data_IF_463336187842
#
_entry.id   IF_463336187842
#
_cell.length_a   1.000
_cell.length_b   1.000
_cell.length_c   1.000
_cell.angle_alpha   90.00
_cell.angle_beta   90.00
_cell.angle_gamma   90.00
#
_symmetry.space_group_name_H-M   'P 1'
#
loop_
_entity.id
_entity.type
_entity.pdbx_description
1 polymer ?
#
# COMPACT_ATOMS: atom_id res chain seq x y z
N UNK A 1 -68.75 13.68 -6.62
CA UNK A 1 -67.90 13.55 -5.40
C UNK A 1 -66.64 13.18 -6.05
N UNK A 2 -65.46 13.73 -5.27
CA UNK A 2 -63.88 13.71 -6.25
C UNK A 2 -62.89 12.96 -4.94
N UNK A 3 -62.52 12.25 -5.51
CA UNK A 3 -61.68 11.16 -3.86
C UNK A 3 -60.21 11.65 -4.89
N UNK A 4 -59.15 12.59 -4.99
CA UNK A 4 -58.20 12.85 -5.13
C UNK A 4 -57.43 11.92 -4.39
N UNK A 5 -56.45 10.85 -5.07
CA UNK A 5 -55.57 10.31 -4.60
C UNK A 5 -54.43 10.97 -4.23
N UNK A 6 -53.67 11.27 -3.43
CA UNK A 6 -52.29 11.85 -3.12
C UNK A 6 -51.43 10.75 -3.20
N UNK A 7 -50.61 10.50 -4.27
CA UNK A 7 -49.51 9.36 -4.98
C UNK A 7 -48.28 10.64 -4.25
N UNK A 8 -47.93 9.98 -3.32
CA UNK A 8 -46.64 10.11 -2.42
C UNK A 8 -45.27 9.65 -3.43
N UNK A 9 -44.57 10.88 -3.83
CA UNK A 9 -43.66 10.55 -4.84
C UNK A 9 -42.59 10.84 -3.56
N UNK A 10 -41.70 9.15 -3.38
CA UNK A 10 -40.62 9.43 -2.61
C UNK A 10 -39.52 9.14 -3.51
N UNK A 11 -39.10 10.29 -3.51
CA UNK A 11 -37.52 10.70 -4.12
C UNK A 11 -36.90 10.00 -3.57
N UNK A 12 -36.49 8.95 -4.20
CA UNK A 12 -35.08 7.60 -3.94
C UNK A 12 -33.95 8.39 -4.38
N UNK A 13 -33.16 9.46 -3.37
CA UNK A 13 -31.69 10.02 -3.66
C UNK A 13 -31.02 8.74 -3.87
N UNK A 14 -30.41 8.45 -4.72
CA UNK A 14 -29.30 7.79 -4.48
C UNK A 14 -28.10 8.09 -4.66
N UNK A 15 -27.73 8.22 -3.34
CA UNK A 15 -25.89 8.42 -2.77
C UNK A 15 -25.27 7.35 -3.36
N UNK A 16 -24.69 7.94 -5.03
CA UNK A 16 -23.60 7.11 -5.61
C UNK A 16 -22.25 7.67 -4.50
N UNK A 17 -22.18 6.59 -3.55
CA UNK A 17 -21.03 6.87 -2.75
C UNK A 17 -20.14 6.11 -4.19
N UNK A 18 -18.86 6.96 -4.24
CA UNK A 18 -17.87 6.80 -5.64
C UNK A 18 -16.75 6.76 -4.32
N UNK A 19 -16.78 5.05 -4.09
CA UNK A 19 -15.72 4.34 -3.28
C UNK A 19 -14.30 4.91 -3.86
N UNK A 20 -13.77 5.86 -3.64
CA UNK A 20 -12.41 6.60 -4.32
C UNK A 20 -11.62 5.45 -3.52
N UNK A 21 -11.44 4.07 -3.93
CA UNK A 21 -9.94 3.59 -3.34
C UNK A 21 -8.69 4.22 -3.80
N UNK A 22 -8.41 5.42 -2.84
CA UNK A 22 -6.97 5.31 -3.17
C UNK A 22 -6.43 4.64 -2.20
N UNK A 23 -4.76 4.33 -2.70
CA UNK A 23 -4.27 3.08 -2.27
C UNK A 23 -2.68 3.67 -1.67
N UNK A 24 -2.66 3.91 -0.67
CA UNK A 24 -1.39 4.77 -0.32
C UNK A 24 -0.54 3.35 0.10
N UNK A 25 1.22 3.48 -0.33
CA UNK A 25 1.75 2.46 -0.31
C UNK A 25 3.06 3.23 0.86
N UNK A 26 3.29 2.86 1.98
CA UNK A 26 4.26 3.39 2.59
C UNK A 26 5.58 2.22 2.93
N UNK A 27 6.49 2.94 2.99
CA UNK A 27 7.96 2.02 2.66
C UNK A 27 8.19 2.41 4.13
N UNK A 28 9.00 1.83 4.80
CA UNK A 28 9.93 2.24 6.43
C UNK A 28 11.50 1.49 6.23
N UNK A 29 11.83 2.17 7.37
CA UNK A 29 13.65 1.36 7.14
C UNK A 29 13.90 1.42 8.36
N UNK A 30 14.73 0.70 9.46
CA UNK A 30 15.49 0.61 10.85
C UNK A 30 16.42 0.26 11.03
N UNK A 31 17.60 0.91 12.10
CA UNK A 31 18.93 0.64 11.94
C UNK A 31 19.55 -0.04 11.26
N UNK A 32 18.74 -1.69 11.81
CA UNK A 32 19.18 -2.59 11.74
C UNK A 32 19.11 -3.08 10.31
N UNK A 33 18.72 -2.74 9.22
CA UNK A 33 18.76 -3.20 8.03
C UNK A 33 16.86 -3.57 7.72
N UNK A 34 16.59 -3.78 8.76
CA UNK A 34 14.90 -3.85 8.55
C UNK A 34 13.85 -3.02 7.97
N UNK A 35 13.26 -4.01 6.91
CA UNK A 35 12.54 -2.89 5.94
C UNK A 35 10.91 -3.52 5.67
N UNK A 36 9.83 -2.79 5.72
CA UNK A 36 9.12 -3.22 5.94
C UNK A 36 7.66 -2.24 4.84
N UNK A 37 6.75 -2.63 4.17
CA UNK A 37 6.17 -1.99 3.02
C UNK A 37 4.67 -1.92 3.80
N UNK A 38 3.80 -1.34 3.99
CA UNK A 38 2.55 -1.21 4.63
C UNK A 38 1.83 -0.09 3.12
N UNK A 39 0.29 -1.09 3.32
CA UNK A 39 -0.68 -0.56 2.26
C UNK A 39 -1.92 -0.38 2.97
N UNK A 40 -2.65 1.06 2.47
CA UNK A 40 -4.11 1.10 2.68
C UNK A 40 -4.36 2.41 1.91
N UNK A 41 -6.13 2.45 2.36
CA UNK A 41 -6.73 3.50 1.52
C UNK A 41 -6.48 4.99 1.64
N UNK A 42 -5.80 5.25 3.01
CA UNK A 42 -5.56 6.54 2.97
C UNK A 42 -3.92 6.76 3.51
N UNK A 43 -2.93 8.01 2.99
CA UNK A 43 -2.06 8.21 3.33
C UNK A 43 -1.45 7.85 5.13
N UNK A 44 -2.37 8.59 6.00
CA UNK A 44 -2.47 8.41 7.12
C UNK A 44 -2.56 6.66 7.46
N UNK A 45 -3.50 6.27 6.92
CA UNK A 45 -3.17 4.61 7.31
C UNK A 45 -2.01 3.94 7.60
N UNK A 46 -1.25 4.03 6.06
CA UNK A 46 -0.29 3.14 5.46
C UNK A 46 0.83 3.83 6.45
N UNK A 47 0.76 5.49 6.58
CA UNK A 47 1.97 5.78 7.42
C UNK A 47 2.15 5.13 8.75
N UNK A 48 0.49 5.20 9.33
CA UNK A 48 0.73 4.86 10.98
C UNK A 48 1.39 3.16 11.20
N UNK A 49 0.72 2.29 10.33
CA UNK A 49 1.02 1.02 9.96
C UNK A 49 2.79 1.31 9.92
N UNK A 50 3.51 1.61 9.05
CA UNK A 50 4.66 1.67 9.07
C UNK A 50 5.39 1.94 10.01
N UNK A 51 5.37 2.99 10.60
CA UNK A 51 5.32 3.90 11.80
C UNK A 51 5.23 2.51 12.85
N UNK A 52 4.05 2.40 13.16
CA UNK A 52 4.24 1.54 14.21
C UNK A 52 4.96 -0.06 14.29
N UNK A 53 4.88 -0.39 13.19
CA UNK A 53 5.91 -1.84 12.98
C UNK A 53 7.32 -0.97 12.70
N UNK A 54 7.65 -0.69 12.61
CA UNK A 54 9.08 0.33 12.66
C UNK A 54 9.66 0.48 14.37
N UNK A 55 8.92 1.03 14.81
CA UNK A 55 8.70 1.48 16.42
C UNK A 55 9.02 0.39 17.08
N UNK A 56 8.40 -0.37 16.80
CA UNK A 56 8.33 -1.68 17.56
C UNK A 56 9.77 -2.61 17.37
N UNK A 57 10.29 -2.75 16.18
CA UNK A 57 11.33 -3.86 15.67
C UNK A 57 12.62 -2.35 16.11
N UNK A 58 12.74 -1.31 15.66
CA UNK A 58 13.73 -0.72 15.62
C UNK A 58 14.61 -0.67 17.32
N UNK A 59 15.83 -0.60 17.10
CA UNK A 59 17.00 -0.01 18.12
C UNK A 59 17.09 1.40 18.55
N UNK A 60 16.07 2.13 17.41
CA UNK A 60 16.21 3.54 17.63
C UNK A 60 14.75 4.14 16.75
N UNK A 61 13.77 4.24 17.36
CA UNK A 61 12.57 4.53 16.60
C UNK A 61 12.73 6.01 16.07
N UNK A 62 13.81 6.75 16.06
CA UNK A 62 13.41 8.19 16.38
C UNK A 62 14.34 7.94 14.00
N UNK A 63 14.49 6.47 13.66
CA UNK A 63 14.86 6.99 12.49
C UNK A 63 13.89 6.06 11.96
N UNK A 64 12.85 5.88 12.28
CA UNK A 64 11.34 5.34 11.42
C UNK A 64 11.07 6.29 11.00
N UNK A 65 11.49 6.85 9.62
CA UNK A 65 10.67 7.48 8.77
C UNK A 65 9.91 6.88 7.38
N UNK A 66 8.69 6.73 7.92
CA UNK A 66 8.29 6.69 6.44
C UNK A 66 7.61 7.60 5.62
N UNK A 67 7.98 6.61 3.97
CA UNK A 67 8.08 7.35 2.90
C UNK A 67 7.06 6.80 2.27
N UNK A 68 5.86 7.80 1.56
CA UNK A 68 4.58 7.10 1.29
C UNK A 68 3.88 7.82 0.01
N UNK A 69 3.61 6.95 -0.65
CA UNK A 69 3.15 7.25 -2.02
C UNK A 69 1.74 6.81 -2.38
N UNK A 70 0.69 7.66 -2.99
CA UNK A 70 -0.27 7.18 -3.50
C UNK A 70 -0.30 6.59 -4.83
N UNK A 71 -0.70 5.23 -5.03
CA UNK A 71 -0.62 4.04 -6.02
C UNK A 71 -1.86 4.51 -6.89
N UNK A 72 -2.99 5.32 -6.93
CA UNK A 72 -3.85 5.74 -7.33
C UNK A 72 -5.02 4.54 -8.07
N UNK A 73 -4.68 3.52 -7.62
CA UNK A 73 -5.76 2.56 -8.09
C UNK A 73 -6.28 1.59 -7.15
N UNK A 74 -7.78 1.24 -7.90
CA UNK A 74 -9.17 1.03 -6.99
C UNK A 74 -9.30 -0.93 -8.01
N UNK A 75 -8.72 -1.90 -6.90
CA UNK A 75 -9.15 -2.63 -7.69
C UNK A 75 -8.45 -3.98 -7.81
N UNK A 76 -7.86 -4.81 -8.35
CA UNK A 76 -7.25 -5.61 -8.78
C UNK A 76 -5.58 -5.17 -8.50
N UNK A 77 -4.84 -6.32 -7.77
CA UNK A 77 -3.59 -5.83 -7.31
C UNK A 77 -2.44 -6.80 -7.61
N UNK A 78 -1.21 -6.46 -7.58
CA UNK A 78 -0.43 -7.70 -7.72
C UNK A 78 0.77 -6.96 -6.62
N UNK A 79 0.94 -8.05 -5.77
CA UNK A 79 1.71 -8.06 -4.33
C UNK A 79 3.29 -8.85 -4.81
N UNK A 80 4.22 -7.95 -5.14
CA UNK A 80 5.31 -8.46 -5.10
C UNK A 80 6.72 -8.56 -3.96
N UNK A 81 7.08 -9.06 -3.25
CA UNK A 81 8.18 -9.64 -2.46
C UNK A 81 9.78 -9.95 -3.00
N UNK A 82 10.35 -9.27 -2.10
CA UNK A 82 11.90 -9.60 -2.74
C UNK A 82 12.44 -9.34 -1.21
N UNK A 83 13.35 -9.90 -1.12
CA UNK A 83 14.66 -10.08 -0.35
C UNK A 83 16.08 -9.78 -0.64
N UNK A 84 17.08 -9.11 -0.02
CA UNK A 84 18.55 -9.49 -0.52
C UNK A 84 19.14 -9.91 0.68
N UNK A 85 20.57 -10.04 0.22
CA UNK A 85 21.56 -11.20 1.17
C UNK A 85 21.95 -10.57 2.33
N UNK A 86 21.31 -9.09 2.48
CA UNK A 86 21.61 -8.67 4.34
C UNK A 86 20.46 -9.06 4.89
N UNK A 87 19.60 -9.68 4.07
CA UNK A 87 18.25 -10.29 4.94
C UNK A 87 17.25 -8.77 5.15
N UNK A 88 17.54 -8.24 4.62
CA UNK A 88 16.33 -6.80 3.95
C UNK A 88 15.45 -7.51 3.17
N UNK A 89 14.11 -7.16 4.02
CA UNK A 89 12.75 -7.52 2.66
C UNK A 89 11.67 -6.73 2.26
N UNK A 90 11.26 -6.22 1.51
CA UNK A 90 10.55 -5.16 0.99
C UNK A 90 9.49 -6.65 0.45
N UNK A 91 7.77 -5.67 0.28
CA UNK A 91 6.85 -6.43 -0.65
C UNK A 91 6.16 -4.54 -1.22
N UNK A 92 5.30 -4.82 -2.56
CA UNK A 92 4.96 -3.94 -2.91
C UNK A 92 3.85 -4.65 -3.48
N UNK A 93 2.80 -3.41 -3.45
CA UNK A 93 1.34 -3.34 -3.77
C UNK A 93 0.97 -3.15 -5.15
N UNK A 94 1.09 -3.15 -6.32
CA UNK A 94 0.68 -1.95 -7.07
C UNK A 94 -0.60 -2.69 -8.39
N UNK A 95 -1.19 -1.88 -9.05
CA UNK A 95 -1.83 -2.62 -10.25
C UNK A 95 -1.73 -3.13 -10.95
N UNK A 96 -0.46 -3.56 -11.66
CA UNK A 96 0.02 -4.34 -12.40
C UNK A 96 1.38 -4.92 -11.77
N UNK A 97 1.15 -6.01 -12.50
CA UNK A 97 2.23 -7.36 -11.95
C UNK A 97 3.62 -6.18 -12.31
N UNK A 98 3.94 -5.34 -13.43
CA UNK A 98 5.27 -5.14 -13.96
C UNK A 98 5.62 -3.83 -13.12
N UNK A 99 4.66 -3.20 -12.66
CA UNK A 99 4.89 -2.04 -11.57
C UNK A 99 5.54 -2.75 -9.92
N UNK A 100 4.42 -3.59 -9.60
CA UNK A 100 4.72 -4.19 -8.37
C UNK A 100 6.27 -5.12 -8.69
N UNK A 101 6.56 -5.52 -9.47
CA UNK A 101 7.97 -5.76 -9.73
C UNK A 101 9.25 -5.05 -9.81
N UNK A 102 8.80 -3.92 -10.56
CA UNK A 102 9.73 -2.99 -10.58
C UNK A 102 10.26 -2.06 -9.37
N UNK A 103 8.79 -1.85 -8.21
CA UNK A 103 9.32 -0.98 -7.27
C UNK A 103 9.57 -2.14 -6.31
N UNK A 104 9.56 -3.47 -6.51
CA UNK A 104 10.05 -4.58 -5.57
C UNK A 104 11.73 -4.38 -6.25
N UNK A 105 12.09 -4.65 -7.22
CA UNK A 105 13.63 -4.52 -8.49
C UNK A 105 13.99 -3.57 -7.58
N UNK A 106 13.56 -2.15 -7.99
CA UNK A 106 14.52 -1.01 -7.46
C UNK A 106 14.54 -0.98 -5.84
N UNK A 107 13.52 -1.08 -5.20
CA UNK A 107 13.94 -0.91 -3.65
C UNK A 107 14.98 -1.90 -3.24
N UNK A 108 15.46 -3.40 -3.89
CA UNK A 108 16.27 -4.14 -3.15
C UNK A 108 17.79 -3.70 -4.25
N UNK A 109 17.48 -3.31 -5.46
CA UNK A 109 18.94 -2.85 -5.98
C UNK A 109 19.53 -1.87 -5.22
N UNK A 110 18.60 -1.10 -4.98
CA UNK A 110 18.97 0.01 -4.01
C UNK A 110 19.68 -0.06 -2.65
N UNK A 111 19.58 -1.11 -2.13
CA UNK A 111 19.64 -1.24 -0.59
C UNK A 111 20.35 -2.81 -0.60
N UNK A 112 21.14 -3.76 -1.79
CA UNK A 112 21.54 -4.72 -1.64
C UNK A 112 23.29 -4.63 -2.10
N UNK A 113 23.36 -5.29 -1.26
CA UNK A 113 25.23 -5.34 -1.54
C UNK A 113 25.40 -5.70 -2.63
N UNK A 114 24.44 -6.57 -3.58
CA UNK A 114 24.31 -7.80 -4.78
C UNK A 114 23.23 -7.13 -5.30
N UNK A 115 23.02 -6.41 -6.41
CA UNK A 115 21.89 -6.18 -7.16
C UNK A 115 21.53 -7.20 -7.78
N UNK A 116 22.43 -8.16 -7.76
CA UNK A 116 22.46 -9.83 -8.75
C UNK A 116 21.05 -10.81 -8.29
N UNK A 117 21.34 -10.51 -7.12
CA UNK A 117 20.33 -11.77 -6.01
C UNK A 117 19.32 -10.79 -5.60
N UNK A 118 18.44 -9.72 -6.25
CA UNK A 118 17.22 -8.97 -6.15
C UNK A 118 16.21 -9.87 -7.08
N UNK A 119 15.31 -10.76 -6.76
CA UNK A 119 14.38 -11.24 -7.78
C UNK A 119 12.91 -11.58 -6.58
N UNK A 120 12.15 -10.33 -7.51
CA UNK A 120 11.39 -10.63 -7.08
C UNK A 120 10.27 -11.52 -6.90
N UNK A 121 9.20 -12.10 -6.33
CA UNK A 121 8.05 -12.73 -6.66
C UNK A 121 6.77 -12.07 -6.26
N UNK A 122 6.11 -12.24 -7.53
CA UNK A 122 4.66 -11.69 -7.07
C UNK A 122 3.61 -12.60 -7.58
N UNK A 123 2.60 -12.62 -7.18
CA UNK A 123 1.26 -12.84 -7.10
C UNK A 123 0.27 -12.06 -7.13
N UNK A 124 -1.31 -11.96 -7.50
CA UNK A 124 -2.20 -11.41 -8.13
C UNK A 124 -2.94 -11.71 -6.46
N UNK A 125 -3.71 -10.24 -6.28
CA UNK A 125 -4.65 -10.38 -4.89
C UNK A 125 -6.07 -10.53 -5.44
#
# INVERSE_FOLDING_TARGET
MKIKLITSAFAALTLVTFSVQANWVCNVSNLKGQHWTFVAPTAASAQAMAKNTCDANSVNPNNCNPTCVDNGVSGGRWHCVVSNLKGDHWSFFAPSQDQAFAMAKNACDANSINPNNCNPSCLPE
#
